data_IF_450890334897
#
_entry.id   IF_450890334897
#
_cell.length_a   1.000
_cell.length_b   1.000
_cell.length_c   1.000
_cell.angle_alpha   90.00
_cell.angle_beta   90.00
_cell.angle_gamma   90.00
#
_symmetry.space_group_name_H-M   'P 1'
#
loop_
_entity.id
_entity.type
_entity.pdbx_description
1 polymer ?
#
# COMPACT_ATOMS: atom_id res chain seq x y z
N UNK A 1 7.89 -8.17 -11.90
CA UNK A 1 7.03 -9.05 -11.07
C UNK A 1 5.76 -8.18 -11.46
N UNK A 2 4.68 -8.76 -11.48
CA UNK A 2 2.94 -8.23 -11.03
C UNK A 2 2.54 -8.36 -9.74
N UNK A 3 2.09 -7.07 -9.08
CA UNK A 3 1.62 -7.43 -7.71
C UNK A 3 0.09 -8.27 -8.08
N UNK A 4 -0.04 -8.61 -7.21
CA UNK A 4 -1.04 -9.62 -6.52
C UNK A 4 -2.24 -8.40 -6.14
N UNK A 5 -3.39 -8.90 -6.71
CA UNK A 5 -4.72 -7.75 -5.80
C UNK A 5 -4.37 -7.23 -4.69
N UNK A 6 -3.92 -7.80 -3.18
CA UNK A 6 -4.06 -7.47 -2.24
C UNK A 6 -2.64 -6.52 -2.17
N UNK A 7 -1.44 -6.88 -2.83
CA UNK A 7 -0.26 -5.54 -2.89
C UNK A 7 -0.74 -4.43 -3.68
N UNK A 8 -1.61 -4.31 -4.86
CA UNK A 8 -2.11 -3.06 -5.81
C UNK A 8 -3.29 -2.96 -4.93
N UNK A 9 -4.02 -3.43 -4.04
CA UNK A 9 -4.91 -2.43 -2.94
C UNK A 9 -4.21 -1.47 -2.01
N UNK A 10 -3.53 -2.57 -0.77
CA UNK A 10 -2.58 -1.42 -0.21
C UNK A 10 -1.72 -0.94 -0.31
N UNK A 11 -0.89 -1.01 -1.58
CA UNK A 11 -0.37 -0.07 -2.21
C UNK A 11 -0.73 1.73 -2.82
N UNK A 12 -1.95 1.36 -3.67
CA UNK A 12 -2.75 2.02 -4.35
C UNK A 12 -3.68 2.76 -2.84
N UNK A 13 -4.00 2.25 -1.81
CA UNK A 13 -4.49 2.84 -0.25
C UNK A 13 -3.32 3.95 0.04
N UNK A 14 -2.30 3.60 0.05
CA UNK A 14 -0.92 3.87 0.65
C UNK A 14 -0.44 5.05 -0.24
N UNK A 15 -0.85 5.19 -1.68
CA UNK A 15 -0.53 6.19 -2.74
C UNK A 15 -1.20 7.37 -2.93
N UNK A 16 -2.56 6.91 -2.44
CA UNK A 16 -3.93 7.85 -2.51
C UNK A 16 -3.59 9.10 -1.41
N UNK A 17 -2.82 8.98 -0.21
CA UNK A 17 -2.46 9.84 0.59
C UNK A 17 -1.56 10.76 0.53
N UNK A 18 -1.54 12.22 0.68
CA UNK A 18 -0.89 13.38 0.45
C UNK A 18 0.17 13.26 1.47
N UNK A 19 1.45 13.39 0.89
CA UNK A 19 2.70 13.19 1.75
C UNK A 19 2.68 14.40 2.86
N UNK A 20 3.08 13.95 4.16
CA UNK A 20 3.44 12.76 4.59
C UNK A 20 2.49 12.03 5.70
N UNK A 21 1.56 11.47 4.76
CA UNK A 21 0.60 10.81 5.63
C UNK A 21 0.95 9.09 5.50
N UNK A 22 0.60 8.75 7.17
CA UNK A 22 0.79 7.48 7.40
C UNK A 22 -0.37 6.42 7.76
N UNK A 23 -0.41 5.19 7.34
CA UNK A 23 -1.89 4.41 7.83
C UNK A 23 -1.09 3.21 8.82
N UNK A 24 -1.55 2.56 9.34
CA UNK A 24 -1.96 1.88 10.70
C UNK A 24 -2.49 0.47 9.38
N UNK A 25 -1.89 -0.51 10.20
CA UNK A 25 -2.77 -2.03 9.38
C UNK A 25 -4.04 -1.83 9.60
N UNK A 26 -4.32 -1.51 10.73
CA UNK A 26 -6.08 -0.83 10.81
C UNK A 26 -7.02 -0.34 10.43
N UNK A 27 -6.26 0.94 9.27
CA UNK A 27 -7.10 1.78 8.49
C UNK A 27 -6.43 1.22 7.40
N UNK A 28 -5.80 0.57 7.13
CA UNK A 28 -5.58 -0.08 5.84
C UNK A 28 -6.32 -1.33 5.67
N UNK A 29 -6.67 -2.12 6.39
CA UNK A 29 -7.78 -3.60 6.35
C UNK A 29 -9.41 -2.35 6.16
N UNK A 30 -9.16 -1.58 6.57
CA UNK A 30 -10.89 -0.61 6.59
C UNK A 30 -11.42 -0.41 4.87
N UNK A 31 -9.52 0.16 4.46
CA UNK A 31 -9.40 1.15 3.51
C UNK A 31 -9.70 0.21 2.24
N UNK A 32 -9.00 -1.09 2.34
CA UNK A 32 -8.66 -2.21 1.69
C UNK A 32 -9.65 -3.04 1.54
N UNK A 33 -10.80 -3.25 2.94
CA UNK A 33 -11.66 -4.22 2.37
C UNK A 33 -10.91 -5.64 2.91
N UNK A 34 -9.58 -5.48 3.27
CA UNK A 34 -9.10 -6.98 3.17
C UNK A 34 -8.59 -7.44 4.66
N UNK A 35 -8.72 -8.87 4.95
CA UNK A 35 -7.99 -9.31 5.95
C UNK A 35 -7.10 -9.00 6.45
N UNK A 36 -6.19 -8.95 7.68
CA UNK A 36 -5.14 -8.36 8.37
C UNK A 36 -4.38 -9.22 7.60
N UNK A 37 -3.79 -10.73 7.72
CA UNK A 37 -3.29 -11.09 7.54
C UNK A 37 -2.72 -10.79 6.14
N UNK A 38 -3.31 -10.95 4.93
CA UNK A 38 -3.30 -10.05 4.03
C UNK A 38 -2.60 -8.83 3.74
N UNK A 39 -3.33 -8.30 4.78
CA UNK A 39 -2.46 -6.85 4.29
C UNK A 39 -1.11 -6.43 4.63
N UNK A 40 -0.68 -7.50 5.98
CA UNK A 40 0.54 -7.63 6.65
C UNK A 40 1.32 -8.65 5.76
N UNK A 41 0.89 -9.13 4.79
CA UNK A 41 1.90 -10.24 3.68
C UNK A 41 2.22 -9.01 2.40
N UNK A 42 1.30 -8.15 1.94
CA UNK A 42 1.44 -7.35 1.22
C UNK A 42 2.23 -6.77 1.92
N UNK A 43 2.29 -5.90 2.82
CA UNK A 43 3.17 -4.94 3.08
C UNK A 43 4.85 -5.42 3.48
N UNK A 44 4.67 -6.53 3.70
CA UNK A 44 5.94 -7.04 4.29
C UNK A 44 7.04 -7.64 2.76
N UNK A 45 6.18 -7.77 1.96
CA UNK A 45 6.35 -7.72 0.25
C UNK A 45 6.68 -6.62 -0.07
N UNK A 46 6.04 -5.21 0.13
CA UNK A 46 6.04 -4.13 -0.44
C UNK A 46 7.37 -3.31 -0.18
N UNK A 47 7.60 -3.97 1.12
CA UNK A 47 8.64 -3.19 2.17
C UNK A 47 9.97 -4.03 1.87
N UNK A 48 10.03 -5.01 1.42
CA UNK A 48 11.33 -6.08 1.09
C UNK A 48 11.79 -5.44 -0.49
N UNK A 49 10.44 -5.14 -1.36
CA UNK A 49 10.67 -3.85 -2.84
C UNK A 49 11.25 -3.07 -2.82
N UNK A 50 11.13 -2.06 -1.81
CA UNK A 50 11.30 -0.90 -1.30
C UNK A 50 9.78 0.56 -2.25
N UNK A 51 8.67 -0.02 -2.12
CA UNK A 51 7.61 0.47 -2.26
C UNK A 51 6.94 0.58 -1.33
N UNK A 52 7.09 0.00 0.32
CA UNK A 52 6.33 0.92 1.16
C UNK A 52 7.57 0.94 2.30
N UNK A 53 7.37 1.54 3.05
CA UNK A 53 8.08 2.11 4.02
C UNK A 53 7.40 1.67 5.53
N UNK A 54 7.88 1.32 6.28
CA UNK A 54 6.75 1.23 7.66
C UNK A 54 7.88 1.17 8.91
N UNK A 55 7.21 2.02 9.93
CA UNK A 55 7.91 3.07 11.14
C UNK A 55 8.09 1.45 12.00
N UNK A 56 9.61 1.58 12.83
CA UNK A 56 9.46 0.39 13.51
C UNK A 56 9.49 0.58 14.74
N UNK A 57 8.51 2.15 15.46
CA UNK A 57 8.14 2.22 16.30
C UNK A 57 6.56 2.38 16.70
N UNK A 58 6.36 1.42 17.67
CA UNK A 58 4.80 0.83 17.26
C UNK A 58 3.57 1.74 17.23
N UNK A 59 2.16 1.40 16.97
CA UNK A 59 1.73 0.21 15.91
C UNK A 59 2.38 1.29 14.63
N UNK A 60 2.99 0.16 13.88
CA UNK A 60 3.92 0.40 12.36
C UNK A 60 3.20 0.88 11.66
N UNK A 61 3.54 2.63 11.34
CA UNK A 61 3.13 3.31 10.59
C UNK A 61 3.97 2.98 9.32
N UNK A 62 3.04 2.85 8.05
CA UNK A 62 2.93 2.60 6.34
C UNK A 62 2.95 3.50 5.66
N UNK A 63 4.02 4.06 5.15
CA UNK A 63 3.54 4.91 4.01
C UNK A 63 3.96 4.21 2.64
N UNK A 64 3.55 5.35 0.82
CA UNK A 64 4.25 4.79 0.05
C UNK A 64 5.26 5.47 0.10
N UNK A 65 6.43 4.85 -1.15
CA UNK A 65 7.44 5.43 -2.01
C UNK A 65 7.66 6.36 -2.70
N UNK A 66 8.02 7.02 -3.12
CA UNK A 66 8.34 7.70 -4.64
C UNK A 66 8.09 6.35 -5.78
N UNK A 67 9.09 5.55 -5.52
CA UNK A 67 9.25 4.24 -6.24
C UNK A 67 7.85 3.50 -6.40
N UNK A 68 7.00 3.37 -5.40
CA UNK A 68 5.72 2.91 -4.75
C UNK A 68 4.47 3.82 -5.87
N UNK A 69 4.68 4.63 -5.91
CA UNK A 69 3.68 5.92 -6.40
C UNK A 69 3.67 5.87 -7.91
N UNK A 70 4.73 5.70 -8.35
CA UNK A 70 5.36 5.16 -9.81
C UNK A 70 5.13 3.61 -10.08
N UNK A 71 4.99 2.75 -9.41
CA UNK A 71 4.73 1.70 -9.83
C UNK A 71 3.35 0.72 -10.02
N UNK A 72 2.63 2.06 -8.77
CA UNK A 72 1.05 1.98 -8.58
C UNK A 72 0.17 2.56 -9.68
N UNK A 73 0.46 3.64 -10.07
CA UNK A 73 0.21 4.66 -11.14
C UNK A 73 0.14 3.98 -12.58
N UNK A 74 0.83 2.60 -12.61
CA UNK A 74 0.70 1.77 -13.82
C UNK A 74 -1.22 1.59 -14.47
N UNK A 75 -1.38 1.78 -15.83
CA UNK A 75 -3.05 1.66 -15.81
C UNK A 75 -3.22 0.25 -15.65
N UNK A 76 -3.19 -0.97 -15.47
CA UNK A 76 -3.31 -2.37 -15.01
C UNK A 76 -3.42 -2.33 -13.15
N UNK A 77 -2.97 -1.16 -12.51
CA UNK A 77 -3.65 -0.94 -10.87
C UNK A 77 -4.87 -0.29 -10.88
N UNK A 78 -5.25 0.49 -12.20
CA UNK A 78 -5.45 1.51 -11.67
C UNK A 78 -7.23 1.81 -10.98
N UNK A 79 -7.86 0.39 -11.09
CA UNK A 79 -8.81 -0.46 -10.59
C UNK A 79 -8.46 -0.64 -9.09
N UNK A 80 -7.51 -1.17 -8.88
CA UNK A 80 -7.28 -1.54 -7.17
C UNK A 80 -6.44 -0.64 -6.64
N UNK A 81 -6.22 0.29 -6.83
CA UNK A 81 -5.83 2.07 -6.42
C UNK A 81 -6.85 2.83 -6.26
N UNK A 82 -7.86 2.64 -6.81
CA UNK A 82 -8.87 3.63 -6.53
C UNK A 82 -8.90 5.17 -7.17
N UNK A 83 -7.75 4.57 -8.31
CA UNK A 83 -7.63 6.16 -8.86
C UNK A 83 -8.54 6.49 -10.43
N UNK A 84 -9.83 7.12 -9.42
CA UNK A 84 -10.82 7.78 -10.85
C UNK A 84 -9.68 8.27 -11.63
N UNK A 85 -9.94 8.17 -12.85
CA UNK A 85 -9.42 9.24 -14.37
C UNK A 85 -9.70 10.74 -13.67
#
# INVERSE_FOLDING_TARGET
MAFTEPEAKVLGALSNLDPPHTLTVRQLCRATLLPETSVHRALLRLSRTGLAMGTLQGPAQWRCTDRGRLAISRPVYRDCAGLRP
#
